data_IF_648473062324
#
_entry.id   IF_648473062324
#
_cell.length_a   1.000
_cell.length_b   1.000
_cell.length_c   1.000
_cell.angle_alpha   90.00
_cell.angle_beta   90.00
_cell.angle_gamma   90.00
#
_symmetry.space_group_name_H-M   'P 1'
#
loop_
_entity.id
_entity.type
_entity.pdbx_description
1 polymer ?
#
# COMPACT_ATOMS: atom_id res chain seq x y z
N UNK A 1 -37.15 -46.79 24.34
CA UNK A 1 -37.82 -47.44 25.29
C UNK A 1 -37.48 -47.48 26.75
N UNK A 2 -38.44 -46.70 27.12
CA UNK A 2 -37.87 -46.31 29.10
C UNK A 2 -38.57 -45.32 29.34
N UNK A 3 -39.71 -45.22 29.98
CA UNK A 3 -40.15 -43.79 30.98
C UNK A 3 -40.19 -44.30 32.32
N UNK A 4 -40.69 -42.87 32.79
CA UNK A 4 -40.90 -42.40 33.98
C UNK A 4 -40.19 -41.32 34.98
N UNK A 5 -40.96 -39.91 34.69
CA UNK A 5 -42.27 -39.63 35.63
C UNK A 5 -41.42 -39.02 37.10
N UNK A 6 -41.11 -37.44 37.28
CA UNK A 6 -42.11 -36.13 37.18
C UNK A 6 -42.25 -35.97 38.91
N UNK A 7 -42.10 -34.86 39.18
CA UNK A 7 -42.33 -34.52 40.68
C UNK A 7 -41.77 -32.58 40.51
N UNK A 8 -42.50 -31.67 40.42
CA UNK A 8 -43.81 -31.30 40.47
C UNK A 8 -43.76 -30.58 42.10
N UNK A 9 -43.57 -28.99 42.57
CA UNK A 9 -43.87 -28.51 43.56
C UNK A 9 -43.27 -26.99 42.68
N UNK A 10 -44.17 -26.02 42.30
CA UNK A 10 -45.24 -24.77 42.79
C UNK A 10 -45.00 -24.06 43.17
N UNK A 11 -45.12 -22.81 43.01
CA UNK A 11 -45.40 -21.33 43.68
C UNK A 11 -44.54 -20.49 43.55
N UNK A 12 -45.31 -19.58 42.39
CA UNK A 12 -46.07 -18.48 42.48
C UNK A 12 -46.20 -17.42 43.29
N UNK A 13 -46.53 -16.13 43.04
CA UNK A 13 -46.75 -14.77 43.77
C UNK A 13 -44.96 -13.73 43.45
N UNK A 14 -45.44 -12.45 43.10
CA UNK A 14 -46.33 -11.68 42.76
C UNK A 14 -45.98 -10.32 41.79
N UNK A 15 -47.13 -10.26 40.93
CA UNK A 15 -47.04 -8.92 40.32
C UNK A 15 -47.11 -7.80 40.72
N UNK A 16 -46.60 -6.88 40.94
CA UNK A 16 -47.00 -5.04 41.35
C UNK A 16 -46.26 -4.30 40.28
N UNK A 17 -47.45 -3.72 39.28
CA UNK A 17 -47.78 -2.79 38.73
C UNK A 17 -47.86 -1.71 39.91
N UNK A 18 -47.21 -0.70 39.92
CA UNK A 18 -47.15 0.78 40.79
C UNK A 18 -45.83 1.74 40.06
N UNK A 19 -46.61 2.23 39.43
CA UNK A 19 -45.66 3.43 38.84
C UNK A 19 -44.91 4.42 39.35
N UNK A 20 -43.77 5.12 39.26
CA UNK A 20 -43.19 6.52 38.84
C UNK A 20 -42.70 7.22 37.92
N UNK A 21 -43.06 7.67 37.26
CA UNK A 21 -42.40 8.83 36.79
C UNK A 21 -40.81 9.09 37.95
N UNK A 22 -39.64 8.87 36.89
CA UNK A 22 -38.46 9.77 37.03
C UNK A 22 -37.71 9.25 35.99
N UNK A 23 -37.50 10.72 35.05
CA UNK A 23 -36.45 10.92 34.44
C UNK A 23 -35.26 10.47 34.42
N UNK A 24 -34.44 9.33 34.01
CA UNK A 24 -32.88 8.92 34.02
C UNK A 24 -32.74 9.56 32.65
N UNK A 25 -31.49 9.88 32.38
CA UNK A 25 -31.03 10.60 30.73
C UNK A 25 -30.48 9.35 30.58
N UNK A 26 -30.34 9.71 29.06
CA UNK A 26 -30.00 8.85 27.90
C UNK A 26 -28.53 8.52 27.79
N UNK A 27 -28.43 7.22 28.35
CA UNK A 27 -26.61 6.93 28.19
C UNK A 27 -26.34 6.51 26.59
N UNK A 28 -26.15 7.83 26.16
CA UNK A 28 -25.00 8.56 24.89
C UNK A 28 -24.03 9.08 25.55
N UNK A 29 -22.72 8.29 25.12
CA UNK A 29 -21.54 8.83 25.46
C UNK A 29 -20.32 8.04 25.68
N UNK A 30 -20.11 6.73 24.94
CA UNK A 30 -18.60 6.34 24.37
C UNK A 30 -18.31 6.49 23.22
N UNK A 31 -18.98 7.34 22.23
CA UNK A 31 -17.88 7.36 20.99
C UNK A 31 -17.25 8.49 20.62
N UNK A 32 -16.44 9.50 21.65
CA UNK A 32 -16.13 11.04 21.39
C UNK A 32 -14.48 10.72 22.02
N UNK A 33 -14.24 9.76 22.09
CA UNK A 33 -12.74 9.40 22.44
C UNK A 33 -12.17 9.13 21.49
N UNK A 34 -12.51 8.30 20.74
CA UNK A 34 -11.79 7.40 19.64
C UNK A 34 -11.69 8.77 18.40
N UNK A 35 -12.97 9.77 18.07
CA UNK A 35 -13.01 10.32 17.02
C UNK A 35 -12.07 11.63 17.23
N UNK A 36 -11.62 11.95 18.51
CA UNK A 36 -10.97 12.96 18.73
C UNK A 36 -9.66 12.70 18.44
N UNK A 37 -8.90 11.20 18.83
CA UNK A 37 -7.95 10.73 18.81
C UNK A 37 -7.32 10.75 17.57
N UNK A 38 -8.56 9.93 16.63
CA UNK A 38 -7.96 10.10 15.48
C UNK A 38 -7.75 11.52 14.14
N UNK A 39 -8.94 12.15 14.73
CA UNK A 39 -8.39 13.97 14.02
C UNK A 39 -7.11 14.46 14.49
N UNK A 40 -6.93 13.98 15.65
CA UNK A 40 -5.07 14.81 15.89
C UNK A 40 -4.34 13.93 15.59
N UNK A 41 -4.30 12.56 15.34
CA UNK A 41 -3.66 11.93 14.44
C UNK A 41 -3.43 12.20 12.88
N UNK A 42 -4.52 12.28 12.40
CA UNK A 42 -4.28 13.10 11.22
C UNK A 42 -3.80 14.51 11.39
N UNK A 43 -3.86 15.28 11.99
CA UNK A 43 -3.19 16.64 12.48
C UNK A 43 -2.00 16.40 12.12
N UNK A 44 -1.38 16.02 12.95
CA UNK A 44 0.12 15.91 12.84
C UNK A 44 0.54 15.31 11.90
N UNK A 45 -0.03 14.31 11.44
CA UNK A 45 0.60 13.33 10.02
C UNK A 45 0.50 14.45 9.05
N UNK A 46 -0.23 15.33 8.76
CA UNK A 46 -0.64 16.40 7.66
C UNK A 46 0.70 16.96 8.65
N UNK A 47 0.68 17.49 9.38
CA UNK A 47 1.82 18.68 9.71
C UNK A 47 3.11 18.04 9.34
N UNK A 48 3.72 16.86 9.90
CA UNK A 48 5.00 16.42 9.80
C UNK A 48 5.40 16.22 8.03
N UNK A 49 4.08 15.88 7.31
CA UNK A 49 4.71 15.79 5.94
C UNK A 49 4.82 16.61 5.40
N UNK A 50 4.05 18.15 5.53
CA UNK A 50 4.18 19.45 5.18
C UNK A 50 5.14 20.12 5.64
N UNK A 51 6.06 19.62 6.53
CA UNK A 51 7.08 19.96 6.89
C UNK A 51 8.13 19.49 6.02
N UNK A 52 8.27 18.02 6.10
CA UNK A 52 9.32 17.32 5.33
C UNK A 52 9.11 17.70 3.83
N UNK A 53 7.75 17.50 3.52
CA UNK A 53 7.75 18.03 1.86
C UNK A 53 8.84 19.27 1.63
N UNK A 54 8.22 20.45 2.56
CA UNK A 54 8.27 21.63 1.87
C UNK A 54 8.09 22.78 0.95
N UNK A 55 6.83 21.92 0.36
CA UNK A 55 6.24 22.34 -1.01
C UNK A 55 6.87 21.47 -2.28
N UNK A 56 8.13 20.64 -1.94
CA UNK A 56 8.25 20.31 -3.04
C UNK A 56 7.40 18.58 -3.45
N UNK A 57 7.02 18.40 -4.56
CA UNK A 57 7.12 17.29 -5.14
C UNK A 57 7.14 16.05 -5.37
N UNK A 58 8.68 15.59 -5.51
CA UNK A 58 9.57 14.88 -5.72
C UNK A 58 10.81 15.23 -4.95
N UNK A 59 11.49 14.32 -3.99
CA UNK A 59 12.66 14.44 -2.88
C UNK A 59 12.86 12.74 -2.41
N UNK A 60 13.93 12.79 -1.91
CA UNK A 60 14.48 11.61 -1.14
C UNK A 60 14.73 11.78 0.27
N UNK A 61 14.59 10.93 1.20
CA UNK A 61 15.19 10.78 2.60
C UNK A 61 15.84 9.70 2.76
N UNK A 62 17.62 9.80 2.74
CA UNK A 62 18.29 9.04 3.13
C UNK A 62 18.37 8.55 4.80
N UNK A 63 18.07 9.51 5.60
CA UNK A 63 17.71 9.45 7.26
C UNK A 63 16.62 8.48 7.72
N UNK A 64 17.06 7.19 8.54
CA UNK A 64 15.67 6.24 9.19
C UNK A 64 15.03 7.15 9.83
N UNK A 65 15.54 8.20 10.67
CA UNK A 65 14.92 9.27 11.43
C UNK A 65 13.88 10.23 10.87
N UNK A 66 14.19 10.62 10.10
CA UNK A 66 13.39 11.16 8.94
C UNK A 66 12.08 11.09 8.63
N UNK A 67 12.00 9.45 8.19
CA UNK A 67 10.80 8.85 7.92
C UNK A 67 9.70 9.17 8.69
N UNK A 68 8.76 9.52 7.74
CA UNK A 68 7.36 9.90 8.68
C UNK A 68 6.69 8.59 9.65
N UNK A 69 6.27 9.03 10.95
CA UNK A 69 6.52 7.79 11.84
C UNK A 69 4.90 6.72 11.23
N UNK A 70 4.07 7.27 10.85
CA UNK A 70 3.19 6.24 9.90
C UNK A 70 3.73 5.65 8.85
N UNK A 71 4.39 5.86 8.14
CA UNK A 71 4.89 5.19 6.75
C UNK A 71 5.40 4.03 7.57
N UNK A 72 6.39 4.75 8.38
CA UNK A 72 7.70 3.90 8.95
C UNK A 72 6.89 2.43 9.50
N UNK A 73 5.86 2.83 10.00
CA UNK A 73 5.16 1.79 10.92
C UNK A 73 4.30 0.85 10.06
N UNK A 74 3.82 1.08 8.88
CA UNK A 74 3.20 0.60 7.22
C UNK A 74 3.99 -0.47 6.87
N UNK A 75 5.03 0.35 6.57
CA UNK A 75 6.40 -0.36 5.95
C UNK A 75 6.99 -1.57 7.31
N UNK A 76 7.09 -1.54 8.36
CA UNK A 76 7.59 -2.11 9.22
C UNK A 76 6.26 -3.74 9.29
N UNK A 77 5.01 -3.07 9.87
CA UNK A 77 3.79 -4.11 9.37
C UNK A 77 3.89 -5.05 7.98
N UNK A 78 4.65 -4.37 7.26
CA UNK A 78 4.02 -5.67 5.72
C UNK A 78 6.26 -5.98 6.04
N UNK A 79 6.59 -5.88 7.05
CA UNK A 79 7.39 -6.90 6.86
C UNK A 79 8.90 -5.73 6.65
N UNK A 80 9.03 -5.42 6.11
CA UNK A 80 10.13 -4.34 5.31
C UNK A 80 10.79 -3.54 6.49
N UNK A 81 12.55 -3.98 6.23
CA UNK A 81 13.25 -3.63 6.34
C UNK A 81 14.27 -2.71 5.97
N UNK A 82 13.79 -1.84 6.23
CA UNK A 82 14.10 -0.52 5.32
C UNK A 82 15.15 0.27 5.80
N UNK A 83 15.40 0.29 6.93
CA UNK A 83 16.20 1.39 7.70
C UNK A 83 18.11 1.00 7.36
N UNK A 84 18.06 -0.20 7.12
CA UNK A 84 19.34 -1.10 6.90
C UNK A 84 20.15 -0.33 5.30
N UNK A 85 19.12 -0.05 4.05
CA UNK A 85 19.53 0.53 3.28
C UNK A 85 19.27 1.55 2.90
N UNK A 86 18.31 2.29 3.28
CA UNK A 86 17.71 3.90 3.55
C UNK A 86 19.10 4.60 3.09
N UNK A 87 20.72 4.94 3.42
CA UNK A 87 21.21 5.91 3.16
C UNK A 87 21.92 5.21 1.71
N UNK A 88 22.01 4.20 1.31
CA UNK A 88 22.07 3.79 -0.28
C UNK A 88 21.25 4.03 -1.35
N UNK A 89 19.95 3.26 -0.31
CA UNK A 89 18.41 3.38 -0.80
C UNK A 89 17.16 4.62 -0.97
N UNK A 90 17.58 5.68 -0.79
CA UNK A 90 17.09 6.34 -0.25
C UNK A 90 15.26 6.20 -0.33
N UNK A 91 14.41 6.63 0.49
CA UNK A 91 13.05 6.80 -0.19
C UNK A 91 12.91 7.88 -0.79
N UNK A 92 12.31 7.73 -1.67
CA UNK A 92 11.58 8.83 -2.77
C UNK A 92 10.03 8.93 -2.32
N UNK A 93 9.93 10.13 -2.32
CA UNK A 93 8.42 10.43 -2.33
C UNK A 93 8.17 11.59 -3.47
N UNK A 94 7.12 11.09 -4.39
CA UNK A 94 6.86 11.95 -5.07
C UNK A 94 5.10 12.05 -5.38
N UNK A 95 5.19 13.34 -6.11
CA UNK A 95 3.35 13.42 -6.78
C UNK A 95 3.40 13.45 -7.84
N UNK A 96 3.03 11.98 -8.02
CA UNK A 96 2.53 11.97 -9.82
C UNK A 96 1.21 12.10 -10.06
N UNK A 97 0.91 12.19 -11.50
CA UNK A 97 -0.27 12.13 -11.71
C UNK A 97 -1.22 12.62 -10.71
N UNK A 98 -1.17 13.42 -9.74
CA UNK A 98 -1.77 14.17 -8.83
C UNK A 98 -2.12 12.95 -7.16
N UNK A 99 -1.47 11.68 -7.79
CA UNK A 99 -0.83 11.19 -6.64
C UNK A 99 -0.04 11.34 -5.72
N UNK A 100 0.22 11.18 -4.35
CA UNK A 100 1.43 11.60 -3.41
C UNK A 100 1.58 9.53 -3.33
N UNK A 101 3.00 9.23 -3.46
CA UNK A 101 3.27 8.06 -3.22
C UNK A 101 5.00 8.03 -2.63
N UNK A 102 5.63 6.83 -1.70
CA UNK A 102 6.47 6.48 -1.30
C UNK A 102 6.84 5.20 -1.74
N UNK A 103 7.96 5.28 -2.67
CA UNK A 103 9.00 3.91 -2.65
C UNK A 103 10.38 3.97 -2.37
N UNK A 104 9.61 2.91 -1.32
CA UNK A 104 11.01 2.30 -0.38
C UNK A 104 11.72 0.72 -0.75
N UNK A 105 13.08 0.80 -0.92
CA UNK A 105 13.69 -0.29 -0.61
C UNK A 105 13.65 -0.95 0.79
N UNK A 106 12.87 -2.38 0.38
CA UNK A 106 12.80 -3.32 1.26
C UNK A 106 13.71 -4.49 1.53
N UNK A 107 14.56 -4.47 2.37
CA UNK A 107 15.29 -6.18 2.36
C UNK A 107 14.69 -6.91 3.15
N UNK A 108 14.55 -8.42 2.68
CA UNK A 108 14.01 -9.45 3.20
C UNK A 108 14.70 -10.34 3.73
N UNK A 109 15.91 -10.59 2.96
CA UNK A 109 17.07 -11.15 3.81
C UNK A 109 18.65 -10.97 2.77
N UNK A 110 18.74 -12.27 2.50
CA UNK A 110 19.78 -11.37 1.25
C UNK A 110 19.82 -10.32 -0.03
N UNK A 111 18.34 -10.79 -0.56
CA UNK A 111 17.58 -9.46 -1.99
C UNK A 111 16.46 -8.67 -1.16
N UNK A 112 16.49 -7.88 -1.63
CA UNK A 112 15.46 -6.81 -1.06
C UNK A 112 14.55 -6.29 -2.72
N UNK A 113 13.51 -5.76 -2.28
CA UNK A 113 12.67 -5.23 -3.87
C UNK A 113 12.24 -3.65 -3.21
N UNK A 114 11.83 -3.04 -3.83
CA UNK A 114 11.10 -1.12 -3.61
C UNK A 114 9.41 -1.98 -3.52
N UNK A 115 8.94 -1.40 -2.66
CA UNK A 115 7.58 -1.24 -2.67
C UNK A 115 7.11 0.26 -2.65
N UNK A 116 5.65 0.37 -3.21
CA UNK A 116 5.08 1.94 -2.81
C UNK A 116 4.07 1.53 -1.98
N UNK A 117 4.13 3.11 -1.31
CA UNK A 117 2.79 3.39 -0.53
C UNK A 117 2.00 4.41 -1.22
N UNK A 118 0.48 4.31 -1.33
CA UNK A 118 -0.12 5.35 -1.90
C UNK A 118 -0.01 6.31 -0.06
N UNK A 119 0.03 7.30 -0.09
CA UNK A 119 0.06 8.69 0.74
C UNK A 119 -1.01 9.88 0.59
N UNK A 120 -1.89 9.21 -0.26
CA UNK A 120 -3.11 10.06 -0.65
C UNK A 120 -3.52 10.23 1.00
N UNK A 121 -3.57 10.02 1.72
CA UNK A 121 -4.12 10.02 3.30
C UNK A 121 -2.61 9.44 3.81
N UNK A 122 -2.15 10.66 4.19
CA UNK A 122 -0.49 10.39 4.82
C UNK A 122 -0.93 10.31 6.38
N UNK A 123 -2.12 10.17 6.93
CA UNK A 123 -2.66 8.90 8.28
C UNK A 123 -2.65 7.86 8.41
N UNK A 124 -2.68 7.39 6.82
CA UNK A 124 -3.22 6.03 6.80
C UNK A 124 -2.04 5.44 5.75
N UNK A 125 -1.11 5.23 5.59
CA UNK A 125 -0.11 5.02 4.51
C UNK A 125 -0.37 3.66 3.65
N UNK A 126 -0.80 3.04 2.82
CA UNK A 126 -1.47 1.91 2.51
C UNK A 126 -0.36 1.54 1.08
N UNK A 127 0.37 0.21 1.39
CA UNK A 127 1.27 -0.78 0.77
C UNK A 127 0.45 -0.58 -0.83
N UNK A 128 0.70 -0.08 -2.11
CA UNK A 128 0.25 -0.82 -3.27
C UNK A 128 0.85 -1.67 -3.75
N UNK A 129 0.24 -2.94 -4.59
CA UNK A 129 0.65 -4.00 -5.45
C UNK A 129 0.47 -3.44 -7.02
N UNK A 130 1.71 -4.38 -7.50
CA UNK A 130 1.71 -4.10 -9.12
C UNK A 130 1.09 -5.44 -9.78
N UNK A 131 1.00 -5.10 -10.71
CA UNK A 131 0.60 -6.12 -11.58
C UNK A 131 1.70 -6.55 -12.78
N UNK A 132 1.80 -7.89 -12.16
CA UNK A 132 2.91 -8.60 -12.49
C UNK A 132 2.85 -10.05 -13.58
N UNK A 133 3.51 -10.00 -14.52
CA UNK A 133 3.47 -11.29 -15.54
C UNK A 133 4.11 -12.80 -14.85
N UNK A 134 3.25 -13.27 -14.46
CA UNK A 134 3.87 -14.97 -14.34
C UNK A 134 4.04 -15.74 -15.28
N UNK A 135 4.54 -17.05 -15.04
CA UNK A 135 4.77 -17.97 -16.25
C UNK A 135 2.98 -18.60 -16.30
N UNK A 136 2.02 -18.11 -15.65
CA UNK A 136 0.52 -18.78 -16.21
C UNK A 136 -0.09 -18.22 -16.15
N UNK A 137 0.32 -16.81 -16.73
CA UNK A 137 -0.79 -15.26 -16.34
C UNK A 137 -1.04 -14.63 -15.87
N UNK A 138 -1.26 -13.03 -15.31
CA UNK A 138 -1.20 -12.33 -15.05
C UNK A 138 -1.52 -12.22 -13.41
N UNK A 139 -0.77 -11.50 -11.91
CA UNK A 139 -1.18 -11.59 -10.95
C UNK A 139 -0.84 -9.59 -10.75
N UNK A 140 -0.75 -9.92 -8.69
CA UNK A 140 -0.35 -9.48 -8.66
C UNK A 140 0.98 -9.19 -7.12
N UNK A 141 2.19 -8.65 -7.18
CA UNK A 141 2.84 -8.66 -6.26
C UNK A 141 3.13 -6.96 -5.37
N UNK A 142 3.50 -7.14 -3.89
CA UNK A 142 3.88 -5.99 -3.42
C UNK A 142 5.37 -5.76 -3.77
N UNK A 143 6.23 -6.65 -4.33
CA UNK A 143 7.64 -6.86 -4.75
C UNK A 143 7.81 -6.72 -5.63
N UNK A 144 7.89 -6.02 -6.81
CA UNK A 144 8.22 -5.77 -8.04
C UNK A 144 9.61 -5.78 -8.90
N UNK A 145 10.38 -5.80 -7.75
CA UNK A 145 12.07 -5.83 -8.37
C UNK A 145 12.80 -4.14 -7.68
N UNK A 146 13.42 -4.19 -8.66
CA UNK A 146 14.31 -2.49 -8.56
C UNK A 146 13.50 -1.74 -9.15
N UNK A 147 12.58 -0.83 -8.77
CA UNK A 147 11.86 0.35 -9.45
C UNK A 147 12.88 1.63 -9.56
N UNK A 148 13.28 1.57 -10.70
CA UNK A 148 13.86 3.52 -11.54
C UNK A 148 12.62 4.36 -11.78
N UNK A 149 11.95 5.47 -11.30
CA UNK A 149 11.77 6.24 -11.65
C UNK A 149 11.82 7.28 -13.06
N UNK A 150 11.66 7.19 -14.57
CA UNK A 150 12.14 7.78 -15.74
C UNK A 150 11.07 8.88 -15.71
N UNK A 151 11.21 9.94 -15.24
CA UNK A 151 10.45 11.42 -14.82
C UNK A 151 10.10 11.65 -16.04
N UNK A 152 10.42 11.81 -16.74
CA UNK A 152 10.30 12.44 -18.48
C UNK A 152 9.91 11.71 -19.31
N UNK A 153 9.70 10.53 -18.60
CA UNK A 153 8.21 9.03 -19.68
C UNK A 153 7.14 9.17 -18.79
N UNK A 154 7.66 9.42 -17.29
CA UNK A 154 5.68 9.20 -16.43
C UNK A 154 6.39 7.91 -16.22
N UNK A 155 7.32 7.00 -16.62
CA UNK A 155 7.09 5.53 -16.28
C UNK A 155 8.18 4.84 -15.02
N UNK A 156 7.74 3.75 -14.05
CA UNK A 156 8.31 2.99 -13.56
C UNK A 156 8.94 1.69 -13.92
N UNK A 157 10.00 1.55 -13.73
CA UNK A 157 10.74 0.61 -14.06
C UNK A 157 11.32 -0.05 -13.61
N UNK A 158 10.48 -1.72 -12.93
CA UNK A 158 10.49 -2.64 -12.45
C UNK A 158 11.78 -3.35 -12.42
N UNK A 159 12.74 -3.86 -12.14
CA UNK A 159 13.60 -4.97 -12.98
C UNK A 159 14.07 -5.89 -11.66
N UNK A 160 13.34 -7.47 -11.98
CA UNK A 160 14.19 -8.48 -11.35
C UNK A 160 14.62 -9.60 -12.01
N UNK A 161 15.49 -9.86 -11.46
CA UNK A 161 16.53 -10.58 -11.74
C UNK A 161 17.87 -11.37 -10.52
N UNK A 162 18.73 -11.89 -10.73
CA UNK A 162 19.69 -12.17 -9.89
C UNK A 162 21.03 -11.91 -10.68
N UNK A 163 21.52 -11.52 -9.95
CA UNK A 163 23.52 -11.02 -9.42
C UNK A 163 24.03 -12.42 -10.02
N UNK A 164 23.27 -13.46 -9.98
CA UNK A 164 24.45 -14.49 -10.55
C UNK A 164 23.74 -14.73 -12.45
N UNK A 165 25.33 -14.92 -12.82
CA UNK A 165 25.84 -15.02 -14.10
C UNK A 165 25.69 -16.63 -14.69
N UNK A 166 25.31 -16.78 -15.54
CA UNK A 166 24.11 -15.97 -16.97
C UNK A 166 22.76 -15.98 -16.39
N UNK A 167 22.20 -14.83 -16.32
CA UNK A 167 20.81 -15.24 -15.63
C UNK A 167 19.64 -14.34 -16.46
N UNK A 168 18.23 -14.67 -16.75
CA UNK A 168 17.55 -13.84 -17.14
C UNK A 168 16.74 -12.43 -16.49
N UNK A 169 17.27 -11.04 -17.17
CA UNK A 169 16.55 -10.19 -16.27
C UNK A 169 15.08 -10.03 -16.99
N UNK A 170 13.80 -9.70 -16.01
CA UNK A 170 12.30 -9.22 -16.14
C UNK A 170 12.36 -7.67 -15.76
N UNK A 171 11.79 -7.28 -17.08
CA UNK A 171 11.87 -5.66 -16.36
C UNK A 171 10.72 -5.22 -16.56
N UNK A 172 9.34 -4.99 -15.78
CA UNK A 172 8.06 -4.40 -15.87
C UNK A 172 8.50 -3.11 -15.82
N UNK A 173 7.07 -2.49 -16.93
CA UNK A 173 7.48 -0.76 -17.30
C UNK A 173 5.51 -0.58 -16.84
N UNK A 174 5.56 0.39 -15.91
CA UNK A 174 4.32 0.68 -14.86
C UNK A 174 4.50 2.31 -15.11
N UNK A 175 2.30 2.92 -15.52
CA UNK A 175 2.41 4.16 -15.01
C UNK A 175 1.64 3.76 -14.02
N UNK A 176 1.39 5.05 -13.14
CA UNK A 176 0.04 5.33 -12.05
C UNK A 176 -1.00 5.33 -13.16
N UNK A 177 -2.54 4.33 -12.18
CA UNK A 177 -3.71 4.33 -12.81
C UNK A 177 -4.41 6.32 -12.27
N UNK A 178 -4.70 6.87 -13.73
CA UNK A 178 -5.18 8.21 -13.39
C UNK A 178 -6.62 7.88 -13.02
N UNK A 179 -7.30 6.95 -12.86
CA UNK A 179 -8.68 6.61 -12.63
C UNK A 179 -8.69 5.95 -11.51
N UNK A 180 -7.94 5.40 -10.93
CA UNK A 180 -7.46 4.53 -9.73
C UNK A 180 -6.33 4.60 -8.88
N UNK A 181 -6.21 5.26 -7.87
CA UNK A 181 -5.32 6.52 -6.73
C UNK A 181 -4.58 5.13 -6.36
N UNK A 182 -5.17 4.15 -6.53
CA UNK A 182 -4.43 2.81 -5.42
C UNK A 182 -3.74 1.82 -6.64
N UNK A 183 -3.53 2.31 -7.29
CA UNK A 183 -3.31 1.04 -8.48
C UNK A 183 -2.16 1.54 -9.65
N UNK A 184 -0.90 0.98 -10.26
CA UNK A 184 -0.13 0.39 -10.87
C UNK A 184 -0.68 -0.11 -12.30
N UNK A 185 -0.67 0.32 -13.45
CA UNK A 185 -1.03 -0.37 -14.87
C UNK A 185 0.42 -0.88 -15.07
N UNK A 186 1.02 -2.24 -15.59
CA UNK A 186 1.76 -2.43 -16.55
C UNK A 186 1.28 -2.48 -17.55
N UNK A 187 2.22 -1.07 -18.63
CA UNK A 187 2.29 -1.27 -19.62
C UNK A 187 3.35 -1.71 -20.84
N UNK A 188 4.57 -2.09 -20.42
CA UNK A 188 5.37 -3.28 -21.11
C UNK A 188 6.06 -3.81 -20.76
N UNK A 189 6.23 -5.44 -20.77
CA UNK A 189 7.21 -6.10 -20.57
C UNK A 189 8.19 -6.30 -21.14
N UNK A 190 9.51 -6.40 -20.58
CA UNK A 190 11.06 -6.54 -21.52
C UNK A 190 11.65 -8.03 -20.41
N UNK A 191 12.35 -8.74 -21.27
CA UNK A 191 13.60 -9.87 -20.96
C UNK A 191 14.73 -9.20 -21.97
N UNK A 192 16.09 -9.51 -20.75
CA UNK A 192 17.21 -9.52 -21.51
C UNK A 192 17.56 -10.61 -21.34
N UNK A 193 18.70 -11.07 -22.46
CA UNK A 193 19.27 -12.15 -22.46
C UNK A 193 19.89 -12.59 -21.59
N UNK A 194 20.08 -14.24 -20.97
CA UNK A 194 21.16 -13.75 -20.11
C UNK A 194 22.74 -13.80 -20.44
N UNK A 195 23.07 -12.96 -19.80
CA UNK A 195 24.37 -12.22 -20.45
C UNK A 195 25.04 -12.03 -19.11
N UNK A 196 26.64 -11.73 -19.19
CA UNK A 196 27.55 -11.65 -18.13
C UNK A 196 28.45 -10.63 -18.74
N UNK A 197 27.92 -9.20 -18.52
CA UNK A 197 28.57 -8.32 -18.83
C UNK A 197 27.94 -6.73 -19.14
N UNK A 198 28.52 -6.33 -19.60
CA UNK A 198 27.98 -4.46 -19.95
C UNK A 198 27.12 -4.68 -21.24
N UNK A 199 26.04 -4.06 -21.27
CA UNK A 199 25.05 -4.34 -22.46
C UNK A 199 24.24 -5.85 -21.82
N UNK A 200 23.29 -5.13 -21.94
CA UNK A 200 21.79 -5.84 -21.72
C UNK A 200 21.12 -5.43 -22.56
N UNK A 201 20.62 -6.36 -23.44
CA UNK A 201 20.12 -6.08 -24.52
C UNK A 201 18.71 -6.92 -24.08
N UNK A 202 16.90 -5.65 -24.32
CA UNK A 202 15.99 -5.83 -23.83
C UNK A 202 15.17 -5.87 -24.69
N UNK A 203 14.35 -7.17 -25.20
CA UNK A 203 13.42 -7.43 -26.02
C UNK A 203 12.41 -7.27 -25.30
N UNK A 204 11.07 -6.49 -25.65
CA UNK A 204 9.65 -6.38 -25.66
C UNK A 204 9.06 -7.74 -25.57
N UNK A 205 8.48 -8.48 -25.02
CA UNK A 205 7.56 -9.37 -24.89
C UNK A 205 6.71 -9.04 -25.02
N UNK A 206 6.22 -8.18 -24.30
CA UNK A 206 4.17 -7.80 -24.28
C UNK A 206 4.54 -6.17 -24.01
N UNK A 207 3.19 -5.73 -25.09
CA UNK A 207 3.32 -4.17 -24.64
C UNK A 207 1.55 -4.02 -24.92
N UNK A 208 1.14 -2.77 -23.78
CA UNK A 208 -0.14 -2.73 -23.78
C UNK A 208 -0.53 -1.95 -24.80
N UNK A 209 -1.20 -2.65 -25.51
CA UNK A 209 -2.45 -1.61 -27.14
C UNK A 209 -3.37 -0.79 -26.18
N UNK A 210 -3.04 0.87 -27.20
CA UNK A 210 -3.97 1.75 -26.73
C UNK A 210 -5.32 1.46 -26.72
N UNK A 211 -5.94 1.81 -25.40
CA UNK A 211 -7.60 1.69 -25.67
C UNK A 211 -7.92 2.44 -27.25
N UNK A 212 -9.24 2.28 -27.66
CA UNK A 212 -9.63 2.71 -28.87
C UNK A 212 -10.16 3.88 -28.53
N UNK A 213 -10.11 4.93 -29.08
CA UNK A 213 -10.79 6.40 -28.50
C UNK A 213 -12.23 6.04 -28.02
N UNK A 214 -12.71 6.58 -27.22
CA UNK A 214 -14.45 6.94 -27.12
C UNK A 214 -14.68 6.88 -29.03
N UNK A 215 -16.03 6.31 -29.54
CA UNK A 215 -16.44 7.28 -30.77
C UNK A 215 -17.09 7.65 -30.44
N UNK A 216 -16.83 9.56 -30.64
CA UNK A 216 -17.79 10.69 -30.35
C UNK A 216 -19.27 10.21 -30.49
N UNK A 217 -19.65 10.64 -29.43
CA UNK A 217 -21.70 10.31 -29.92
C UNK A 217 -21.93 11.51 -30.54
N UNK A 218 -22.09 11.58 -31.93
CA UNK A 218 -22.44 12.48 -32.77
C UNK A 218 -24.01 12.59 -32.28
#
# INVERSE_FOLDING_TARGET
>A
MGTVSARLIAGLIKVLLGGFLTAGPPLMSVARGDETASINARREALREWSSLANGRTDFEISDPALVPRLLALAAEQSGCKYRDDIEKLPVRFMKVAGHRLALMFCRFSVTGSHRAFDLSDVSRPKPMEFPYVALNGFGTTDTPGFITWREEAGLFQAETGSDLCPSPHLRHVYRLDVTNRESFVVVRVEVSAPACGAGQEWTTIWEAKPWPAPADPR
#
